data_IF_029277158444
#
_entry.id   IF_029277158444
#
_cell.length_a   1.000
_cell.length_b   1.000
_cell.length_c   1.000
_cell.angle_alpha   90.00
_cell.angle_beta   90.00
_cell.angle_gamma   90.00
#
_symmetry.space_group_name_H-M   'P 1'
#
loop_
_entity.id
_entity.type
_entity.pdbx_description
1 polymer ?
#
# COMPACT_ATOMS: atom_id res chain seq x y z
N UNK A 1 61.98 34.37 21.85
CA UNK A 1 60.27 34.40 21.52
C UNK A 1 59.55 32.68 20.61
N UNK A 2 60.51 32.60 19.53
CA UNK A 2 60.35 31.61 18.33
C UNK A 2 60.53 30.20 19.16
N UNK A 3 61.08 29.78 20.12
CA UNK A 3 61.04 28.63 20.69
C UNK A 3 60.16 28.44 22.08
N UNK A 4 59.51 29.58 22.55
CA UNK A 4 58.29 29.11 23.17
C UNK A 4 57.15 28.66 22.59
N UNK A 5 56.87 28.94 21.74
CA UNK A 5 55.42 29.40 20.55
C UNK A 5 55.61 27.20 19.99
N UNK A 6 56.85 27.25 19.79
CA UNK A 6 57.31 25.46 19.46
C UNK A 6 57.05 24.73 20.93
N UNK A 7 56.69 24.59 21.99
CA UNK A 7 56.53 23.97 23.34
C UNK A 7 55.01 24.11 23.35
N UNK A 8 54.72 25.40 23.50
CA UNK A 8 53.12 25.49 23.28
C UNK A 8 52.27 24.37 23.01
N UNK A 9 53.01 24.74 21.07
CA UNK A 9 51.94 23.79 20.02
C UNK A 9 52.09 22.55 20.19
N UNK A 10 53.39 21.99 20.95
CA UNK A 10 53.61 20.65 20.96
C UNK A 10 53.07 19.80 22.14
N UNK A 11 52.65 20.34 23.20
CA UNK A 11 52.02 20.39 24.48
C UNK A 11 50.23 19.86 23.86
N UNK A 12 50.09 21.17 23.03
CA UNK A 12 48.24 21.18 22.89
C UNK A 12 48.16 19.58 22.09
N UNK A 13 49.01 19.41 20.86
CA UNK A 13 49.23 18.56 19.69
C UNK A 13 49.27 17.06 20.94
N UNK A 14 49.63 16.74 21.86
CA UNK A 14 49.82 15.76 22.61
C UNK A 14 48.22 15.29 23.83
N UNK A 15 47.65 16.86 24.01
CA UNK A 15 46.30 16.74 25.13
C UNK A 15 45.77 16.40 24.24
N UNK A 16 45.12 16.78 22.91
CA UNK A 16 44.52 16.38 22.08
C UNK A 16 44.20 15.22 21.77
N UNK A 17 45.29 14.28 21.87
CA UNK A 17 45.41 12.71 21.34
C UNK A 17 44.97 11.47 22.13
N UNK A 18 44.79 12.19 23.59
CA UNK A 18 44.42 11.38 24.92
C UNK A 18 42.96 11.77 24.88
N UNK A 19 42.34 12.45 24.49
CA UNK A 19 40.68 12.51 24.40
C UNK A 19 40.45 10.55 23.20
N UNK A 20 40.65 10.37 24.29
CA UNK A 20 39.51 8.81 23.15
C UNK A 20 38.32 8.90 22.89
N UNK A 21 37.93 9.51 21.21
CA UNK A 21 36.97 9.47 19.87
C UNK A 21 36.83 7.67 20.71
N UNK A 22 35.15 7.71 21.76
CA UNK A 22 34.31 6.45 21.44
C UNK A 22 33.93 6.47 20.08
N UNK A 23 34.45 5.71 19.37
CA UNK A 23 33.90 5.58 18.33
C UNK A 23 32.54 4.96 18.72
N UNK A 24 31.54 5.03 19.28
CA UNK A 24 30.20 4.68 19.71
C UNK A 24 29.87 4.10 18.09
N UNK A 25 29.88 2.90 17.96
CA UNK A 25 29.53 2.11 16.43
C UNK A 25 28.15 2.35 16.51
N UNK A 26 27.19 3.77 15.61
CA UNK A 26 25.54 3.39 16.22
C UNK A 26 25.65 2.51 14.73
N UNK A 27 25.31 1.48 15.07
CA UNK A 27 24.54 0.31 14.57
C UNK A 27 23.23 0.34 14.22
N UNK A 28 23.46 1.58 13.71
CA UNK A 28 21.72 1.47 13.15
C UNK A 28 21.66 -0.06 12.70
N UNK A 29 20.33 -1.09 13.58
CA UNK A 29 19.89 -1.69 13.11
C UNK A 29 18.45 -1.02 11.83
N UNK A 30 18.98 -1.46 11.27
CA UNK A 30 18.10 -1.64 9.73
C UNK A 30 17.01 -2.51 10.30
N UNK A 31 16.01 -1.94 11.00
CA UNK A 31 14.71 -2.31 11.38
C UNK A 31 13.76 -2.50 10.02
N UNK A 32 14.14 -3.47 9.69
CA UNK A 32 13.54 -4.21 8.18
C UNK A 32 12.06 -3.65 8.54
N UNK A 33 11.75 -2.39 8.10
CA UNK A 33 10.33 -1.83 7.72
C UNK A 33 9.40 -2.78 7.09
N UNK A 34 8.27 -3.67 7.53
CA UNK A 34 7.77 -4.72 6.68
C UNK A 34 6.90 -4.22 6.05
N UNK A 35 7.03 -4.69 4.62
CA UNK A 35 6.16 -3.70 3.47
C UNK A 35 5.20 -4.15 4.27
N UNK A 36 4.30 -2.72 3.65
CA UNK A 36 2.87 -2.43 4.19
C UNK A 36 2.09 -3.17 2.40
N UNK A 37 0.47 -4.27 2.79
CA UNK A 37 0.25 -4.75 2.06
C UNK A 37 -0.26 -3.47 1.05
N UNK A 38 -0.60 -3.27 0.09
CA UNK A 38 -1.29 -2.63 -1.46
C UNK A 38 -1.89 -3.34 -2.37
N UNK A 39 -3.05 -2.48 -2.87
CA UNK A 39 -3.94 -3.11 -3.71
C UNK A 39 -3.26 -2.77 -5.10
N UNK A 40 -3.05 -4.19 -5.48
CA UNK A 40 -2.69 -4.76 -7.09
C UNK A 40 -3.53 -4.62 -8.59
N UNK A 41 -4.79 -4.79 -8.04
CA UNK A 41 -5.81 -5.08 -9.36
C UNK A 41 -5.79 -6.06 -9.54
N UNK A 42 -7.00 -6.60 -10.10
CA UNK A 42 -7.55 -8.20 -10.29
C UNK A 42 -6.67 -8.67 -11.43
N UNK A 43 -6.00 -8.56 -12.10
CA UNK A 43 -5.41 -8.47 -13.70
C UNK A 43 -4.26 -9.39 -12.75
N UNK A 44 -3.59 -9.34 -11.57
CA UNK A 44 -2.68 -10.25 -10.95
C UNK A 44 -3.06 -11.31 -10.37
N UNK A 45 -4.39 -10.95 -9.99
CA UNK A 45 -4.84 -12.34 -9.78
C UNK A 45 -5.16 -13.55 -10.61
N UNK A 46 -5.56 -13.01 -11.86
CA UNK A 46 -5.80 -14.22 -13.04
C UNK A 46 -5.01 -14.48 -13.58
N UNK A 47 -3.53 -14.50 -12.90
CA UNK A 47 -2.29 -15.53 -13.49
C UNK A 47 -2.10 -17.11 -12.72
N UNK A 48 -2.83 -17.25 -11.15
CA UNK A 48 -3.24 -18.21 -10.60
C UNK A 48 -4.73 -18.60 -10.44
N UNK A 49 -5.80 -17.52 -10.71
CA UNK A 49 -7.48 -17.90 -10.28
C UNK A 49 -7.93 -17.18 -11.67
N UNK A 50 -7.68 -17.97 -12.79
CA UNK A 50 -8.20 -17.68 -14.30
C UNK A 50 -9.51 -17.86 -14.28
N UNK A 51 -10.20 -18.52 -13.69
CA UNK A 51 -11.37 -19.23 -13.73
C UNK A 51 -12.47 -18.54 -12.54
N UNK A 52 -11.49 -18.35 -11.53
CA UNK A 52 -12.01 -16.99 -10.57
C UNK A 52 -12.30 -15.67 -11.32
N UNK A 53 -11.34 -15.51 -11.77
CA UNK A 53 -11.21 -13.66 -12.58
C UNK A 53 -12.46 -13.85 -13.64
N UNK A 54 -12.40 -14.91 -14.68
CA UNK A 54 -13.12 -15.49 -15.63
C UNK A 54 -14.76 -15.00 -15.00
N UNK A 55 -15.29 -15.90 -14.17
CA UNK A 55 -16.40 -16.24 -13.47
C UNK A 55 -16.90 -14.80 -12.82
N UNK A 56 -16.08 -14.03 -12.47
CA UNK A 56 -16.10 -13.04 -11.93
C UNK A 56 -16.79 -11.23 -13.04
N UNK A 57 -15.57 -12.03 -13.63
CA UNK A 57 -15.76 -10.54 -14.60
C UNK A 57 -17.14 -10.09 -15.44
N UNK A 58 -18.07 -11.71 -15.54
CA UNK A 58 -19.23 -11.88 -16.03
C UNK A 58 -20.62 -11.06 -15.19
N UNK A 59 -20.09 -10.61 -13.90
CA UNK A 59 -20.91 -9.88 -12.68
C UNK A 59 -20.81 -8.59 -12.81
N UNK A 60 -21.81 -7.76 -12.80
CA UNK A 60 -22.14 -6.11 -12.75
C UNK A 60 -21.09 -5.60 -11.96
N UNK A 61 -20.75 -5.93 -10.47
CA UNK A 61 -19.64 -5.53 -9.79
C UNK A 61 -18.46 -5.34 -10.67
N UNK A 62 -17.90 -6.02 -11.52
CA UNK A 62 -16.79 -5.76 -12.33
C UNK A 62 -16.57 -4.49 -12.95
N UNK A 63 -17.84 -4.20 -13.50
CA UNK A 63 -17.60 -2.67 -14.46
C UNK A 63 -18.78 -1.78 -14.03
N UNK A 64 -19.07 -1.55 -12.71
CA UNK A 64 -19.97 -1.00 -12.01
C UNK A 64 -19.41 0.53 -11.91
N UNK A 65 -17.93 0.64 -12.16
CA UNK A 65 -17.62 2.02 -12.48
C UNK A 65 -17.99 3.07 -13.69
N UNK A 66 -18.50 2.18 -14.83
CA UNK A 66 -18.82 2.86 -15.99
C UNK A 66 -20.16 3.80 -15.47
N UNK A 67 -20.93 3.11 -14.77
CA UNK A 67 -22.20 4.31 -14.51
C UNK A 67 -21.80 5.30 -13.93
N UNK A 68 -20.39 5.62 -13.11
CA UNK A 68 -19.95 6.77 -12.38
C UNK A 68 -19.73 7.71 -13.84
N UNK A 69 -18.92 6.97 -14.42
CA UNK A 69 -18.58 7.72 -15.58
C UNK A 69 -20.19 8.37 -16.87
N UNK A 70 -20.62 7.78 -16.87
CA UNK A 70 -22.17 7.85 -17.83
C UNK A 70 -22.74 9.10 -17.09
N UNK A 71 -23.02 9.51 -16.32
CA UNK A 71 -23.60 10.00 -14.89
C UNK A 71 -22.37 11.59 -14.25
N UNK A 72 -21.40 11.69 -14.76
CA UNK A 72 -19.98 12.64 -14.70
C UNK A 72 -19.91 12.48 -12.63
N UNK A 73 -20.06 11.85 -12.44
CA UNK A 73 -19.92 11.30 -10.58
C UNK A 73 -18.06 10.51 -10.47
N UNK A 74 -17.84 9.87 -11.73
CA UNK A 74 -16.40 9.78 -11.35
C UNK A 74 -15.72 10.03 -10.76
N UNK A 75 -15.80 11.26 -9.79
CA UNK A 75 -14.97 12.00 -9.07
C UNK A 75 -15.70 12.14 -7.99
N UNK A 76 -16.59 11.48 -7.83
CA UNK A 76 -17.64 12.15 -6.54
C UNK A 76 -17.23 10.98 -5.04
N UNK A 77 -17.06 11.48 -4.22
CA UNK A 77 -16.82 11.02 -3.02
C UNK A 77 -17.29 10.05 -2.53
N UNK A 78 -18.57 10.39 -2.54
CA UNK A 78 -19.71 9.42 -1.76
C UNK A 78 -20.00 7.89 -2.53
N UNK A 79 -19.79 8.09 -3.96
CA UNK A 79 -20.10 7.33 -4.77
C UNK A 79 -18.52 5.94 -4.83
N UNK A 80 -17.84 6.37 -4.95
CA UNK A 80 -16.49 6.09 -5.14
C UNK A 80 -15.75 5.00 -4.36
N UNK A 81 -16.64 4.75 -2.93
CA UNK A 81 -16.06 3.83 -1.90
C UNK A 81 -16.52 2.06 -2.31
N UNK A 82 -18.01 2.56 -3.43
CA UNK A 82 -18.64 1.29 -3.54
C UNK A 82 -18.59 0.89 -4.91
N UNK A 83 -18.17 1.91 -5.67
CA UNK A 83 -17.49 1.49 -7.51
C UNK A 83 -16.63 1.24 -7.75
N UNK A 84 -15.26 1.41 -6.45
CA UNK A 84 -13.62 1.33 -6.54
C UNK A 84 -13.24 0.38 -5.84
N UNK A 85 -11.95 -0.03 -6.00
CA UNK A 85 -11.06 -0.84 -4.81
C UNK A 85 -10.29 -0.24 -4.44
N UNK A 86 -10.38 -0.18 -3.05
CA UNK A 86 -9.73 -0.03 -1.94
C UNK A 86 -9.82 1.88 -1.88
N UNK A 87 -10.83 2.76 -2.31
CA UNK A 87 -10.66 4.11 -2.35
C UNK A 87 -11.07 4.53 -0.74
N UNK A 88 -10.02 5.59 -0.78
CA UNK A 88 -9.66 6.02 1.32
C UNK A 88 -8.58 5.31 1.48
N UNK A 89 -8.39 3.89 1.30
CA UNK A 89 -7.40 2.64 1.86
C UNK A 89 -5.72 3.63 1.12
N UNK A 90 -4.38 3.01 2.26
CA UNK A 90 -3.86 3.18 1.64
C UNK A 90 -3.36 2.33 0.44
N UNK A 91 -2.63 2.94 -0.73
CA UNK A 91 -2.50 2.11 -2.05
C UNK A 91 -3.70 1.86 -2.87
N UNK A 92 -4.87 2.21 -2.61
CA UNK A 92 -6.69 1.67 -2.79
C UNK A 92 -6.04 2.90 -4.14
N UNK A 93 -7.71 2.55 -5.00
CA UNK A 93 -8.04 4.02 -5.50
C UNK A 93 -8.00 5.29 -5.50
N UNK A 94 -7.22 6.04 -6.50
CA UNK A 94 -7.32 7.57 -6.02
C UNK A 94 -8.26 8.39 -7.24
N UNK A 95 -7.72 8.11 -8.20
CA UNK A 95 -8.66 8.56 -9.62
C UNK A 95 -8.53 7.86 -10.96
N UNK A 96 -8.65 7.92 -11.81
CA UNK A 96 -8.90 6.70 -12.92
C UNK A 96 -7.66 7.59 -13.63
N UNK A 97 -6.73 8.71 -13.23
CA UNK A 97 -5.29 8.87 -14.01
C UNK A 97 -4.91 8.37 -12.98
N UNK A 98 -4.72 8.30 -11.96
CA UNK A 98 -3.69 7.39 -10.68
C UNK A 98 -3.85 6.24 -10.84
N UNK A 99 -4.87 5.71 -10.80
CA UNK A 99 -4.86 4.40 -10.44
C UNK A 99 -5.76 3.98 -11.18
N UNK A 100 -6.19 3.61 -12.36
CA UNK A 100 -7.41 3.22 -13.67
C UNK A 100 -7.37 2.01 -13.41
N UNK A 101 -5.91 0.85 -13.27
CA UNK A 101 -6.43 -0.70 -13.00
C UNK A 101 -7.07 -0.90 -11.36
N UNK A 102 -7.68 0.10 -10.67
CA UNK A 102 -8.63 -0.09 -9.39
C UNK A 102 -9.65 0.37 -9.52
N UNK A 103 -10.28 0.94 -10.67
CA UNK A 103 -11.31 1.30 -11.11
C UNK A 103 -12.64 0.06 -11.14
N UNK A 104 -14.07 -0.04 -10.64
CA UNK A 104 -14.61 -1.08 -10.14
C UNK A 104 -14.48 -2.07 -8.88
N UNK A 105 -15.41 -2.39 -8.25
CA UNK A 105 -15.26 -3.68 -7.44
C UNK A 105 -14.47 -4.71 -8.21
N UNK A 106 -13.57 -5.25 -6.99
CA UNK A 106 -12.88 -6.19 -7.47
C UNK A 106 -12.45 -7.03 -5.97
N UNK A 107 -11.73 -8.00 -6.83
CA UNK A 107 -11.50 -9.39 -5.76
C UNK A 107 -10.84 -8.82 -4.62
N UNK A 108 -9.92 -8.04 -4.70
CA UNK A 108 -9.41 -7.05 -3.27
C UNK A 108 -10.39 -6.01 -2.28
N UNK A 109 -11.33 -5.81 -3.47
CA UNK A 109 -12.68 -5.48 -2.47
C UNK A 109 -12.94 -5.70 -1.35
N UNK A 110 -13.10 -7.31 -1.37
CA UNK A 110 -13.68 -8.06 -0.39
C UNK A 110 -12.03 -9.01 0.50
N UNK A 111 -11.27 -9.15 -0.27
CA UNK A 111 -9.82 -9.85 0.11
C UNK A 111 -9.11 -9.18 0.68
N UNK A 112 -8.73 -7.56 0.26
CA UNK A 112 -8.09 -6.88 1.31
C UNK A 112 -6.39 -6.90 0.16
N UNK A 113 -6.20 -5.85 0.64
CA UNK A 113 -5.14 -5.97 -0.45
C UNK A 113 -3.93 -6.79 -0.60
N UNK A 114 -3.42 -7.16 -1.90
CA UNK A 114 -2.99 -8.29 -1.92
C UNK A 114 -1.60 -8.61 -2.37
N UNK A 115 -1.01 -7.27 -2.89
CA UNK A 115 0.87 -7.38 -2.88
C UNK A 115 1.39 -8.49 -2.09
N UNK A 116 1.15 -8.75 -1.33
CA UNK A 116 1.76 -9.75 0.43
C UNK A 116 1.64 -11.23 -0.52
N UNK A 117 0.35 -11.30 -1.09
CA UNK A 117 -0.29 -12.59 -1.38
C UNK A 117 0.41 -12.87 -2.48
N UNK A 118 0.44 -12.11 -3.60
CA UNK A 118 0.88 -12.31 -4.83
C UNK A 118 2.34 -12.65 -5.00
N UNK A 119 2.80 -12.02 -3.93
CA UNK A 119 4.91 -12.05 -3.54
C UNK A 119 5.07 -13.35 -3.06
N UNK A 120 3.59 -14.13 -1.89
CA UNK A 120 4.20 -15.40 -1.53
C UNK A 120 4.43 -16.26 -2.07
N UNK A 121 5.88 -16.70 -1.61
CA UNK A 121 6.12 -18.10 -2.34
C UNK A 121 5.39 -19.39 -2.31
N UNK A 122 5.21 -19.70 -0.87
CA UNK A 122 4.06 -20.52 -0.98
C UNK A 122 2.34 -20.83 -0.12
N UNK A 123 1.94 -21.61 -0.21
CA UNK A 123 0.52 -21.44 -0.14
C UNK A 123 0.22 -21.09 1.62
N UNK A 124 0.92 -21.75 2.53
CA UNK A 124 0.59 -21.12 3.43
C UNK A 124 0.53 -19.67 4.14
N UNK A 125 1.55 -19.29 3.43
CA UNK A 125 2.34 -17.83 3.12
C UNK A 125 0.94 -17.26 2.93
N UNK A 126 0.53 -17.74 1.49
CA UNK A 126 -0.18 -16.83 0.56
C UNK A 126 -1.82 -16.76 1.42
N UNK A 127 -2.27 -17.78 2.26
CA UNK A 127 -3.43 -17.55 2.92
C UNK A 127 -3.07 -17.14 4.41
N UNK A 128 -2.42 -16.54 5.05
CA UNK A 128 -2.25 -15.78 5.85
C UNK A 128 -2.27 -14.27 5.39
N UNK A 129 -2.06 -14.19 4.10
CA UNK A 129 -1.70 -12.36 3.68
C UNK A 129 -3.00 -11.99 2.79
N UNK A 130 -4.06 -13.05 2.73
CA UNK A 130 -5.06 -12.25 2.33
C UNK A 130 -6.20 -12.71 3.31
N UNK A 131 -7.54 -11.86 2.88
CA UNK A 131 -8.77 -11.96 4.32
C UNK A 131 -9.58 -12.48 3.78
N UNK A 132 -10.56 -13.28 4.23
CA UNK A 132 -12.11 -13.62 4.28
C UNK A 132 -13.07 -12.67 5.07
N UNK A 133 -13.59 -11.95 4.04
CA UNK A 133 -14.10 -10.91 4.84
C UNK A 133 -16.02 -11.66 5.00
N UNK A 134 -16.27 -11.25 6.56
CA UNK A 134 -17.55 -11.35 7.23
C UNK A 134 -18.36 -10.37 7.03
N UNK A 135 -19.48 -10.49 6.24
CA UNK A 135 -20.44 -9.35 5.93
C UNK A 135 -20.41 -7.86 5.29
N UNK A 136 -19.39 -8.24 4.56
CA UNK A 136 -18.90 -6.93 3.59
C UNK A 136 -19.71 -6.81 2.43
N UNK A 137 -20.94 -7.62 1.96
CA UNK A 137 -21.67 -7.25 1.35
C UNK A 137 -22.88 -6.23 1.99
N UNK A 138 -23.21 -5.81 3.30
CA UNK A 138 -23.72 -5.02 3.83
C UNK A 138 -23.23 -3.33 3.89
N UNK A 139 -22.33 -3.34 4.02
CA UNK A 139 -21.03 -1.89 3.72
C UNK A 139 -21.80 -1.31 2.36
N UNK A 140 -21.84 -1.39 1.24
CA UNK A 140 -22.35 -1.21 0.22
C UNK A 140 -24.02 -1.22 -0.27
N UNK A 141 -24.71 -2.67 0.23
CA UNK A 141 -25.95 -2.60 0.07
C UNK A 141 -26.87 -1.92 0.79
N UNK A 142 -25.96 -1.70 2.24
CA UNK A 142 -27.46 -0.75 3.51
C UNK A 142 -27.25 0.60 3.18
N UNK A 143 -26.53 1.24 2.55
CA UNK A 143 -26.68 2.18 2.65
C UNK A 143 -26.78 2.52 0.80
N UNK A 144 -26.99 2.19 -0.09
CA UNK A 144 -27.55 2.40 -1.56
C UNK A 144 -29.42 3.10 -1.72
N UNK A 145 -29.16 4.18 -1.33
CA UNK A 145 -30.42 4.94 -1.49
C UNK A 145 -29.86 5.40 -2.98
N UNK A 146 -29.91 4.70 -4.09
CA UNK A 146 -29.92 5.70 -5.20
C UNK A 146 -31.03 6.48 -5.37
N UNK A 147 -30.66 7.66 -5.46
CA UNK A 147 -31.64 9.01 -4.93
C UNK A 147 -31.42 9.21 -6.73
N UNK A 148 -33.02 8.79 -7.32
CA UNK A 148 -33.17 9.76 -8.40
C UNK A 148 -33.33 8.68 -9.15
N UNK A 149 -33.94 7.15 -9.17
CA UNK A 149 -34.70 6.81 -10.54
C UNK A 149 -36.13 6.93 -10.49
#
# INVERSE_FOLDING_TARGET
>A
VRWFIKKVVFFIIIECFCMGVDSQVFTASAEEEKEKPHYVGMQKCRGCHPEHVKTYSEWKYSRNFRILEMRGKDHDPQCLPCHTTGYGEPGGFISVEKTPHLKNVQCETCHGPASLHVKATNVVERRKTINIPKNLCTTCHRQHKHIGY
#
